data_IF_958946462394
#
_entry.id   IF_958946462394
#
_cell.length_a   1.000
_cell.length_b   1.000
_cell.length_c   1.000
_cell.angle_alpha   90.00
_cell.angle_beta   90.00
_cell.angle_gamma   90.00
#
_symmetry.space_group_name_H-M   'P 1'
#
loop_
_entity.id
_entity.type
_entity.pdbx_description
1 polymer ?
#
# COMPACT_ATOMS: atom_id res chain seq x y z
N UNK A 1 -30.83 22.74 14.25
CA UNK A 1 -31.15 21.77 13.25
C UNK A 1 -29.63 21.58 11.86
N UNK A 2 -28.66 21.52 12.53
CA UNK A 2 -27.17 22.03 12.30
C UNK A 2 -26.41 20.42 12.61
N UNK A 3 -27.09 19.31 13.12
CA UNK A 3 -25.98 18.58 13.39
C UNK A 3 -25.74 17.16 12.43
N UNK A 4 -26.42 17.31 11.33
CA UNK A 4 -25.99 15.44 10.41
C UNK A 4 -25.39 16.09 9.50
N UNK A 5 -25.00 17.54 8.87
CA UNK A 5 -24.09 17.82 7.37
C UNK A 5 -22.32 17.54 8.27
N UNK A 6 -21.96 18.05 9.61
CA UNK A 6 -20.93 18.04 9.71
C UNK A 6 -20.47 16.33 10.56
N UNK A 7 -21.19 15.46 10.85
CA UNK A 7 -21.16 14.39 11.14
C UNK A 7 -20.65 13.33 9.76
N UNK A 8 -21.19 13.93 8.90
CA UNK A 8 -20.69 13.13 7.55
C UNK A 8 -19.26 13.58 7.24
N UNK A 9 -18.88 14.75 7.41
CA UNK A 9 -17.56 15.90 6.65
C UNK A 9 -16.38 15.22 8.15
N UNK A 10 -16.27 14.68 9.06
CA UNK A 10 -15.97 14.15 10.03
C UNK A 10 -15.58 12.69 9.96
N UNK A 11 -16.43 11.85 9.50
CA UNK A 11 -16.42 10.05 9.05
C UNK A 11 -15.48 9.86 7.77
N UNK A 12 -16.09 10.90 6.64
CA UNK A 12 -15.17 10.92 5.65
C UNK A 12 -13.52 11.41 5.32
N UNK A 13 -13.16 12.17 6.53
CA UNK A 13 -11.53 12.75 6.54
C UNK A 13 -10.77 11.45 7.44
N UNK A 14 -11.85 10.47 7.81
CA UNK A 14 -10.61 9.50 8.41
C UNK A 14 -10.04 7.89 7.59
N UNK A 15 -11.23 8.15 6.34
CA UNK A 15 -11.10 7.18 5.44
C UNK A 15 -9.87 7.21 4.36
N UNK A 16 -8.65 6.58 4.66
CA UNK A 16 -7.82 6.60 3.40
C UNK A 16 -8.11 6.68 2.39
N UNK A 17 -7.63 7.47 0.82
CA UNK A 17 -7.99 7.47 -0.25
C UNK A 17 -6.78 7.49 -1.12
N UNK A 18 -6.29 6.67 -2.06
CA UNK A 18 -5.58 6.91 -2.95
C UNK A 18 -5.92 7.58 -4.48
N UNK A 19 -4.95 8.73 -5.02
CA UNK A 19 -4.83 9.74 -5.61
C UNK A 19 -3.84 9.02 -6.65
N UNK A 20 -4.14 9.49 -7.99
CA UNK A 20 -2.77 9.18 -9.18
C UNK A 20 -2.63 10.12 -10.29
N UNK A 21 -2.05 10.57 -10.59
CA UNK A 21 -1.48 11.41 -11.70
C UNK A 21 -0.20 10.63 -12.50
N UNK A 22 0.01 10.97 -13.87
CA UNK A 22 0.75 10.24 -14.81
C UNK A 22 1.09 11.73 -15.37
N UNK A 23 2.67 11.90 -15.99
CA UNK A 23 2.90 13.20 -16.66
C UNK A 23 4.45 12.62 -16.92
N UNK A 24 4.66 12.67 -18.25
CA UNK A 24 5.97 12.54 -19.08
C UNK A 24 6.82 10.97 -18.53
N UNK A 25 5.66 10.43 -18.18
CA UNK A 25 6.45 9.00 -17.62
C UNK A 25 6.54 8.87 -15.98
N UNK A 26 6.51 9.83 -15.11
CA UNK A 26 6.43 10.10 -13.76
C UNK A 26 5.16 10.03 -13.30
N UNK A 27 5.24 8.55 -12.66
CA UNK A 27 3.49 8.40 -11.95
C UNK A 27 4.04 8.79 -10.24
N UNK A 28 2.73 9.95 -10.10
CA UNK A 28 2.59 9.81 -8.75
C UNK A 28 1.18 9.26 -7.70
N UNK A 29 1.63 8.44 -7.01
CA UNK A 29 -0.01 7.81 -5.99
C UNK A 29 0.49 8.69 -4.52
N UNK A 30 -0.83 9.46 -4.93
CA UNK A 30 -0.78 10.32 -3.31
C UNK A 30 -1.58 9.34 -2.32
N UNK A 31 -1.04 9.16 -1.10
CA UNK A 31 -1.74 8.52 0.05
C UNK A 31 -2.62 9.57 0.91
N UNK A 32 -3.93 9.21 1.14
CA UNK A 32 -4.31 10.08 1.93
C UNK A 32 -5.07 9.96 3.41
N UNK A 33 -4.69 10.53 4.68
CA UNK A 33 -5.89 10.05 5.64
C UNK A 33 -5.26 8.47 6.56
N UNK A 34 -5.89 7.39 6.96
CA UNK A 34 -5.89 6.89 7.21
C UNK A 34 -5.45 5.25 6.12
N UNK A 35 -4.06 5.07 5.89
CA UNK A 35 -4.02 4.07 4.81
C UNK A 35 -4.15 2.53 5.54
N UNK A 36 -5.22 2.20 5.32
CA UNK A 36 -5.23 0.33 5.88
C UNK A 36 -5.82 -0.47 4.85
N UNK A 37 -5.39 -1.88 5.40
CA UNK A 37 -5.63 -2.90 4.58
C UNK A 37 -6.85 -2.50 3.57
N UNK A 38 -7.86 -1.98 3.51
CA UNK A 38 -8.88 -1.60 2.90
C UNK A 38 -8.50 -1.56 1.14
N UNK A 39 -7.77 -0.57 1.24
CA UNK A 39 -6.86 0.20 0.06
C UNK A 39 -5.66 -0.69 -0.70
N UNK A 40 -5.68 -1.51 -0.33
CA UNK A 40 -4.56 -2.58 -0.06
C UNK A 40 -4.80 -3.97 -1.82
N UNK A 41 -6.74 -3.73 -1.99
CA UNK A 41 -6.62 -4.21 -3.56
C UNK A 41 -6.41 -3.27 -4.06
N UNK A 42 -6.58 -1.69 -4.08
CA UNK A 42 -6.57 -1.00 -5.55
C UNK A 42 -5.13 -0.78 -5.22
N UNK A 43 -4.13 -0.79 -4.30
CA UNK A 43 -3.09 -0.91 -4.19
C UNK A 43 -2.25 -1.75 -5.42
N UNK A 44 -3.11 -2.91 -5.38
CA UNK A 44 -2.46 -4.58 -5.98
C UNK A 44 -2.39 -4.37 -7.71
N UNK A 45 -4.17 -3.72 -7.93
CA UNK A 45 -4.25 -3.10 -9.38
C UNK A 45 -2.85 -2.12 -9.77
N UNK A 46 -2.86 -0.99 -8.70
CA UNK A 46 -1.89 -0.25 -9.60
C UNK A 46 -1.21 -0.88 -9.79
N UNK A 47 -0.10 -1.70 -8.91
CA UNK A 47 1.10 -2.32 -8.84
C UNK A 47 0.86 -3.07 -10.12
N UNK A 48 -0.05 -3.72 -10.52
CA UNK A 48 -0.34 -4.41 -11.93
C UNK A 48 0.01 -3.87 -13.00
N UNK A 49 -0.95 -2.73 -13.29
CA UNK A 49 -0.93 -1.80 -14.28
C UNK A 49 0.99 -0.97 -14.39
N UNK A 50 1.62 -0.69 -12.91
CA UNK A 50 2.83 -0.13 -12.99
C UNK A 50 4.04 -1.37 -13.81
N UNK A 51 4.21 -2.28 -13.54
CA UNK A 51 4.81 -3.48 -14.70
C UNK A 51 4.75 -3.36 -15.79
N UNK A 52 3.17 -3.06 -16.22
CA UNK A 52 3.08 -2.80 -17.90
C UNK A 52 3.15 -1.98 -18.79
N UNK A 53 3.84 -0.79 -17.87
CA UNK A 53 3.93 0.76 -18.36
C UNK A 53 5.21 0.64 -19.05
N UNK A 54 5.03 1.11 -20.47
CA UNK A 54 6.09 1.02 -21.23
C UNK A 54 6.60 2.29 -21.70
N UNK A 55 6.37 3.74 -20.79
CA UNK A 55 6.55 4.88 -20.75
C UNK A 55 7.14 4.87 -19.50
N UNK A 56 7.10 4.33 -18.45
CA UNK A 56 7.70 4.51 -17.09
C UNK A 56 9.10 4.98 -16.87
N UNK A 57 9.16 6.35 -15.92
CA UNK A 57 10.85 6.60 -15.77
C UNK A 57 10.71 6.69 -14.19
N UNK A 58 9.70 7.38 -13.52
CA UNK A 58 9.49 6.92 -11.77
C UNK A 58 8.46 6.93 -11.19
N UNK A 59 8.24 6.30 -9.86
CA UNK A 59 7.34 6.71 -9.27
C UNK A 59 7.73 7.57 -8.06
N UNK A 60 6.33 8.25 -7.52
CA UNK A 60 6.60 9.09 -6.36
C UNK A 60 5.04 9.23 -5.61
N UNK A 61 5.81 8.08 -4.42
CA UNK A 61 4.97 8.27 -3.36
C UNK A 61 4.74 9.66 -2.32
N UNK A 62 3.28 9.98 -2.17
CA UNK A 62 2.66 10.82 -1.50
C UNK A 62 2.26 11.22 -0.44
N UNK A 63 3.39 10.79 0.59
CA UNK A 63 2.52 10.36 2.09
C UNK A 63 2.30 11.76 2.89
N UNK A 64 2.07 13.20 2.27
CA UNK A 64 2.08 14.23 2.44
C UNK A 64 0.88 14.93 3.35
N UNK A 65 -0.01 13.82 3.23
CA UNK A 65 -1.46 14.15 3.79
C UNK A 65 -2.05 12.62 4.60
N UNK A 66 -0.88 11.71 4.51
CA UNK A 66 -1.14 10.13 5.58
C UNK A 66 -1.07 10.51 6.54
N UNK A 67 -2.39 10.06 7.66
CA UNK A 67 -2.33 10.16 9.04
C UNK A 67 -1.42 8.84 10.03
N UNK A 68 -1.76 7.81 9.37
CA UNK A 68 -2.01 6.68 9.43
C UNK A 68 -1.46 5.37 8.29
N UNK A 69 -1.07 4.13 8.52
CA UNK A 69 -0.40 3.27 7.94
C UNK A 69 -0.30 2.19 8.34
N UNK A 70 -0.79 1.25 7.91
CA UNK A 70 -0.91 -0.02 8.66
C UNK A 70 0.22 -1.07 7.94
N UNK A 71 0.82 -2.12 8.78
CA UNK A 71 1.65 -2.75 7.87
C UNK A 71 1.54 -3.38 7.04
N UNK A 72 0.60 -3.87 6.56
CA UNK A 72 0.14 -4.29 4.73
C UNK A 72 0.25 -3.05 4.11
N UNK A 73 -0.39 -2.09 4.27
CA UNK A 73 0.27 -1.64 3.74
C UNK A 73 1.49 -0.98 3.48
N UNK A 74 2.07 -1.02 3.94
CA UNK A 74 3.66 -0.20 4.13
C UNK A 74 4.34 -1.88 3.31
N UNK A 75 3.89 -3.13 3.78
CA UNK A 75 4.21 -4.17 3.14
C UNK A 75 4.16 -3.99 1.37
N UNK A 76 2.60 -2.97 0.77
CA UNK A 76 2.12 -3.14 -0.52
C UNK A 76 2.81 -1.87 -1.34
N UNK A 77 3.29 -1.08 -0.41
CA UNK A 77 4.46 0.10 -0.84
C UNK A 77 6.15 -0.19 -0.84
N UNK A 78 6.16 -1.46 -0.13
CA UNK A 78 7.50 -2.04 -0.66
C UNK A 78 7.71 -2.69 -2.21
N UNK A 79 6.74 -3.75 -1.93
CA UNK A 79 6.31 -4.18 -3.12
C UNK A 79 6.33 -3.49 -4.40
N UNK A 80 5.61 -1.79 -4.34
CA UNK A 80 6.04 -1.32 -4.93
C UNK A 80 7.54 -0.67 -5.34
N UNK A 81 8.76 -0.59 -4.37
CA UNK A 81 9.37 -0.34 -4.91
C UNK A 81 10.48 -1.44 -5.49
N UNK A 82 10.42 -2.68 -4.79
CA UNK A 82 11.09 -3.55 -5.69
C UNK A 82 10.45 -3.79 -6.80
N UNK A 83 9.59 -4.04 -6.97
CA UNK A 83 8.88 -4.25 -8.28
C UNK A 83 9.28 -3.20 -9.57
N UNK A 84 9.58 -1.79 -9.13
CA UNK A 84 10.34 -0.84 -9.71
C UNK A 84 11.38 -0.54 -10.19
N UNK A 85 12.24 -1.89 -8.83
CA UNK A 85 13.64 -1.67 -9.01
C UNK A 85 14.01 -2.71 -9.99
N UNK A 86 13.53 -4.18 -10.24
CA UNK A 86 13.72 -5.55 -10.61
C UNK A 86 13.28 -5.04 -12.39
N UNK A 87 11.87 -4.42 -12.35
CA UNK A 87 11.81 -4.42 -13.64
C UNK A 87 11.95 -2.61 -14.49
N UNK A 88 12.26 -1.91 -13.61
CA UNK A 88 12.96 -0.66 -14.36
C UNK A 88 14.03 -0.21 -14.30
N UNK A 89 14.88 -1.08 -12.99
CA UNK A 89 16.23 -0.17 -12.39
C UNK A 89 16.25 0.70 -11.76
N UNK A 90 15.10 1.11 -11.48
CA UNK A 90 15.06 3.04 -10.63
C UNK A 90 14.25 2.72 -9.50
N UNK A 91 15.09 3.33 -8.39
CA UNK A 91 14.83 3.55 -7.35
C UNK A 91 13.51 4.76 -6.72
N UNK A 92 12.17 4.06 -6.56
CA UNK A 92 11.08 5.18 -6.23
C UNK A 92 11.49 6.40 -5.19
N UNK A 93 10.78 7.69 -5.06
CA UNK A 93 10.80 7.72 -4.02
C UNK A 93 9.45 8.55 -3.14
N UNK A 94 9.57 8.43 -1.94
CA UNK A 94 8.74 8.26 -0.95
C UNK A 94 9.00 10.12 -0.34
N UNK A 95 7.48 10.67 -0.74
CA UNK A 95 8.06 12.64 -0.13
C UNK A 95 7.11 11.71 1.33
N UNK A 96 7.20 12.40 3.00
CA UNK A 96 7.13 11.76 4.07
C UNK A 96 7.37 13.21 5.45
N UNK A 97 6.62 14.43 4.96
CA UNK A 97 7.01 15.17 5.37
C UNK A 97 6.64 14.95 7.37
N UNK A 98 5.51 14.12 7.87
CA UNK A 98 5.33 13.62 9.04
C UNK A 98 5.98 13.07 9.65
N UNK A 99 7.01 13.27 10.65
CA UNK A 99 8.01 12.54 11.34
C UNK A 99 7.69 11.21 12.47
N UNK A 100 6.34 10.73 12.56
CA UNK A 100 5.96 9.63 12.85
C UNK A 100 5.80 8.92 11.85
N UNK A 101 5.35 8.85 10.59
CA UNK A 101 5.44 8.26 9.29
C UNK A 101 6.83 7.87 9.13
N UNK A 102 7.82 9.10 9.03
CA UNK A 102 9.20 8.81 8.58
C UNK A 102 9.82 7.82 9.13
N UNK A 103 9.51 8.10 10.55
CA UNK A 103 10.34 6.95 11.51
C UNK A 103 9.74 5.45 11.42
N UNK A 104 8.49 5.50 11.16
CA UNK A 104 7.70 3.88 10.80
C UNK A 104 8.76 3.49 9.44
N UNK A 105 8.60 4.17 8.19
CA UNK A 105 9.59 4.02 7.41
C UNK A 105 10.72 3.23 7.87
N UNK A 106 11.31 4.35 8.21
CA UNK A 106 13.05 3.96 8.35
C UNK A 106 13.17 2.92 9.18
N UNK A 107 11.88 2.59 10.48
CA UNK A 107 11.68 1.38 11.15
C UNK A 107 11.53 0.13 11.05
N UNK A 108 10.99 0.14 8.94
CA UNK A 108 10.87 -0.70 8.01
C UNK A 108 11.72 -1.19 7.65
N UNK A 109 12.78 -0.36 7.50
CA UNK A 109 13.94 0.02 6.29
C UNK A 109 13.64 0.00 4.82
N UNK A 110 12.82 0.72 4.56
CA UNK A 110 12.24 1.47 3.77
C UNK A 110 13.45 2.61 2.89
N UNK A 111 13.77 3.20 3.80
CA UNK A 111 15.75 3.95 3.56
C UNK A 111 16.59 3.30 2.55
N UNK A 112 16.31 1.89 2.63
CA UNK A 112 17.18 1.36 1.61
C UNK A 112 16.25 1.10 0.53
N UNK A 113 15.21 1.08 -0.46
CA UNK A 113 14.57 0.40 -1.47
C UNK A 113 13.85 1.98 -1.89
N UNK A 114 13.83 3.00 -0.72
CA UNK A 114 13.39 4.37 -0.99
C UNK A 114 14.27 5.39 -1.02
N UNK A 115 14.02 6.62 -1.79
CA UNK A 115 14.56 7.64 -1.46
C UNK A 115 13.55 8.29 -0.74
N UNK A 116 14.11 8.92 0.78
CA UNK A 116 12.60 9.22 1.19
C UNK A 116 13.34 11.06 1.71
N UNK A 117 12.30 11.88 1.10
CA UNK A 117 12.68 12.91 1.15
C UNK A 117 11.45 13.76 2.50
N UNK A 118 11.26 14.91 2.65
CA UNK A 118 10.45 15.48 3.44
C UNK A 118 9.62 16.66 2.86
N UNK A 119 9.98 17.07 1.76
CA UNK A 119 9.17 18.00 0.44
C UNK A 119 9.07 17.37 -0.84
N UNK A 120 7.95 17.94 -1.63
CA UNK A 120 7.90 17.70 -2.67
C UNK A 120 8.50 18.55 -3.68
N UNK A 121 9.30 18.68 -4.68
CA UNK A 121 10.10 19.34 -5.06
C UNK A 121 9.77 19.35 -6.96
N UNK A 122 8.82 18.73 -6.95
CA UNK A 122 7.78 19.14 -8.11
C UNK A 122 6.42 19.16 -8.56
N UNK A 123 6.10 20.08 -8.69
CA UNK A 123 4.30 19.67 -9.38
C UNK A 123 4.01 18.78 -9.73
N UNK A 124 3.32 17.70 -8.95
CA UNK A 124 1.97 16.52 -9.73
C UNK A 124 1.13 17.30 -10.52
N UNK A 125 0.94 16.81 -11.83
CA UNK A 125 -0.48 17.27 -12.70
C UNK A 125 -1.24 16.72 -11.95
N UNK A 126 -2.49 16.63 -13.13
CA UNK A 126 -4.36 16.52 -11.41
C UNK A 126 -4.15 15.83 -11.47
N UNK A 127 -4.51 15.44 -9.81
CA UNK A 127 -4.78 14.10 -9.11
C UNK A 127 -5.74 13.62 -9.68
N UNK A 128 -6.20 12.31 -10.02
CA UNK A 128 -7.65 11.98 -10.41
C UNK A 128 -7.56 10.67 -8.55
N UNK A 129 -8.63 10.33 -8.41
CA UNK A 129 -9.18 9.26 -7.27
C UNK A 129 -8.85 7.79 -7.84
N UNK A 130 -8.55 7.19 -7.04
CA UNK A 130 -8.38 5.28 -7.56
C UNK A 130 -9.93 5.34 -6.72
N UNK A 131 -10.74 4.64 -7.75
CA UNK A 131 -11.80 3.53 -6.90
C UNK A 131 -11.42 2.62 -6.43
N UNK A 132 -11.88 2.56 -5.15
CA UNK A 132 -11.74 1.53 -4.08
C UNK A 132 -12.26 0.19 -4.61
N UNK A 133 -11.56 -0.53 -4.52
CA UNK A 133 -11.61 -2.07 -5.08
C UNK A 133 -12.20 -3.13 -4.04
N UNK A 134 -12.97 -3.82 -4.36
CA UNK A 134 -13.70 -5.01 -3.04
C UNK A 134 -13.27 -6.31 -3.38
N UNK A 135 -12.67 -6.81 -2.73
CA UNK A 135 -12.15 -7.93 -2.91
C UNK A 135 -12.83 -9.07 -2.05
N UNK A 136 -13.00 -10.67 -2.37
CA UNK A 136 -13.31 -11.68 -1.39
C UNK A 136 -12.17 -11.49 -0.24
N UNK A 137 -12.74 -12.11 1.08
CA UNK A 137 -12.19 -12.44 1.96
C UNK A 137 -10.70 -13.30 1.60
N UNK A 138 -10.62 -14.02 1.09
CA UNK A 138 -9.68 -15.34 0.60
C UNK A 138 -8.71 -14.01 -0.31
N UNK A 139 -8.93 -13.00 -0.88
CA UNK A 139 -8.24 -12.66 -1.86
C UNK A 139 -7.31 -11.44 -0.88
N UNK A 140 -8.06 -10.79 0.27
CA UNK A 140 -7.34 -9.87 0.84
C UNK A 140 -6.40 -10.73 2.04
N UNK A 141 -6.55 -11.50 2.45
CA UNK A 141 -6.15 -12.39 3.33
C UNK A 141 -4.65 -13.06 2.57
N UNK A 142 -4.70 -13.10 1.30
CA UNK A 142 -3.37 -13.67 0.62
C UNK A 142 -2.76 -12.49 0.16
N UNK A 143 -2.99 -11.30 -0.03
CA UNK A 143 -2.43 -9.99 -0.24
C UNK A 143 -1.87 -9.53 1.09
N UNK A 144 -2.72 -9.58 2.19
CA UNK A 144 -1.72 -9.83 4.00
C UNK A 144 -0.81 -10.44 3.97
N UNK A 145 -0.90 -11.83 3.96
CA UNK A 145 0.32 -12.90 3.78
C UNK A 145 1.59 -12.38 2.69
N UNK A 146 0.76 -12.32 1.84
CA UNK A 146 1.96 -11.46 0.53
C UNK A 146 3.12 -10.08 1.08
N UNK A 147 2.18 -9.43 1.49
CA UNK A 147 2.55 -7.94 2.52
C UNK A 147 3.73 -8.09 2.97
N UNK A 148 3.29 -8.53 4.12
CA UNK A 148 4.21 -9.20 5.21
C UNK A 148 5.42 -9.65 4.83
N UNK A 149 5.11 -10.99 3.96
CA UNK A 149 6.33 -11.61 3.33
C UNK A 149 7.12 -10.33 3.09
N UNK A 150 6.97 -10.12 2.04
CA UNK A 150 7.64 -8.89 1.40
C UNK A 150 8.46 -7.31 2.64
N UNK A 151 7.76 -7.35 3.60
CA UNK A 151 8.06 -6.61 4.51
C UNK A 151 9.50 -7.44 5.27
N UNK A 152 9.35 -8.70 5.88
CA UNK A 152 10.36 -9.86 6.39
C UNK A 152 11.38 -10.09 5.38
N UNK A 153 11.31 -9.57 4.23
CA UNK A 153 12.49 -10.05 3.09
C UNK A 153 13.78 -8.47 3.36
N UNK A 154 12.82 -7.52 3.90
CA UNK A 154 13.63 -6.35 4.11
C UNK A 154 14.74 -6.23 4.91
N UNK A 155 14.46 -6.67 6.09
CA UNK A 155 15.45 -6.65 7.51
C UNK A 155 15.09 -7.69 8.06
N UNK A 156 16.29 -8.31 9.03
CA UNK A 156 15.89 -9.21 9.96
C UNK A 156 15.25 -8.95 11.50
N UNK A 157 14.67 -7.60 11.53
CA UNK A 157 14.09 -7.11 12.64
C UNK A 157 12.81 -7.39 12.37
N UNK A 158 11.97 -7.23 11.00
CA UNK A 158 11.16 -7.13 10.25
C UNK A 158 10.63 -8.69 10.31
N UNK A 159 11.77 -9.58 9.82
CA UNK A 159 11.51 -11.03 10.09
C UNK A 159 10.84 -11.30 11.57
N UNK A 160 11.80 -10.74 12.40
CA UNK A 160 11.25 -11.72 13.46
C UNK A 160 9.76 -10.62 14.19
N UNK A 161 9.63 -9.69 14.00
CA UNK A 161 8.63 -9.18 13.87
C UNK A 161 7.11 -9.58 13.09
N UNK A 162 7.28 -10.03 12.21
CA UNK A 162 5.82 -10.62 11.21
C UNK A 162 6.13 -12.21 11.28
N UNK A 163 6.92 -12.44 11.56
CA UNK A 163 7.11 -14.32 11.56
C UNK A 163 6.06 -14.72 11.80
N UNK A 164 5.76 -14.77 13.13
CA UNK A 164 4.49 -15.46 14.21
C UNK A 164 3.08 -15.22 13.06
N UNK A 165 2.80 -14.05 13.00
CA UNK A 165 1.68 -13.39 12.22
C UNK A 165 1.59 -13.97 10.90
N UNK A 166 2.85 -14.35 9.99
CA UNK A 166 2.72 -14.68 8.43
C UNK A 166 2.30 -16.62 9.01
N UNK A 167 3.10 -17.41 10.32
CA UNK A 167 2.60 -18.56 10.37
C UNK A 167 1.32 -18.76 10.70
N UNK A 168 0.62 -17.63 11.44
CA UNK A 168 -0.95 -18.17 11.89
C UNK A 168 -1.67 -17.91 10.28
N UNK A 169 -0.83 -17.08 9.20
CA UNK A 169 -2.48 -16.41 8.20
C UNK A 169 -1.63 -18.39 7.19
N UNK A 170 -0.94 -19.03 7.47
CA UNK A 170 -0.16 -19.77 6.63
C UNK A 170 -1.09 -20.92 7.02
N UNK A 171 -1.21 -21.29 8.33
CA UNK A 171 -1.63 -22.67 8.99
C UNK A 171 -3.37 -22.17 8.73
N UNK A 172 -3.95 -21.00 9.20
CA UNK A 172 -5.66 -21.30 8.86
C UNK A 172 -5.82 -21.10 7.42
N UNK A 173 -5.05 -21.92 6.30
CA UNK A 173 -5.24 -22.07 5.20
C UNK A 173 -5.18 -23.83 4.84
N UNK A 174 -4.82 -24.22 6.10
CA UNK A 174 -4.65 -25.92 6.36
C UNK A 174 -5.93 -26.39 6.88
N UNK A 175 -6.46 -25.36 7.31
CA UNK A 175 -7.89 -25.94 8.34
C UNK A 175 -9.58 -25.15 7.75
N UNK A 176 -9.47 -25.34 6.58
CA UNK A 176 -10.33 -24.97 5.55
C UNK A 176 -10.89 -26.63 5.07
N UNK A 177 -12.06 -26.89 5.44
CA UNK A 177 -12.77 -28.50 5.22
C UNK A 177 -13.12 -28.20 3.60
N UNK A 178 -12.31 -29.39 3.36
CA UNK A 178 -13.26 -29.34 1.67
C UNK A 178 -14.81 -30.61 1.68
N UNK A 179 -15.71 -29.19 2.36
CA UNK A 179 -17.04 -29.69 2.57
C UNK A 179 -17.91 -28.69 2.20
N UNK A 180 -17.93 -28.57 0.73
CA UNK A 180 -19.23 -28.43 0.01
C UNK A 180 -19.06 -28.96 -1.25
N UNK A 181 -18.68 -30.31 -1.84
CA UNK A 181 -18.75 -30.43 -2.88
C UNK A 181 -19.55 -32.32 -3.03
N UNK A 182 -21.27 -32.23 -3.36
CA UNK A 182 -22.19 -32.93 -3.00
C UNK A 182 -22.76 -32.72 -2.39
N UNK A 183 -24.42 -31.83 -3.29
CA UNK A 183 -25.39 -32.11 -3.19
C UNK A 183 -26.23 -30.74 -4.11
N UNK A 184 -26.61 -31.72 -5.01
CA UNK A 184 -27.38 -31.37 -6.29
C UNK A 184 -27.18 -33.31 -6.68
N UNK A 185 -28.11 -34.19 -6.21
CA UNK A 185 -28.58 -34.75 -7.54
C UNK A 185 -29.92 -35.03 -7.33
#
# INVERSE_FOLDING_TARGET
MISRYLRWQVLGSFMGKLLFAERDGVQVLKLIGDVRVTLGPTISTFLTRLGESKTFKSIIIDLTETQGIDSTSLGLLAKISLTTQETFGTIPTIISPNEDITRILESMGFDKVFVILKELVTECGQLGELNTEIVSESKLRKQVLDAHRVLMSLNERNRGEFQDLVQALEHERVGEPAEQRDRVA
#
